data_IF_533272716504
#
_entry.id   IF_533272716504
#
_cell.length_a   1.000
_cell.length_b   1.000
_cell.length_c   1.000
_cell.angle_alpha   90.00
_cell.angle_beta   90.00
_cell.angle_gamma   90.00
#
_symmetry.space_group_name_H-M   'P 1'
#
loop_
_entity.id
_entity.type
_entity.pdbx_description
1 polymer ?
#
# COMPACT_ATOMS: atom_id res chain seq x y z
N UNK A 1 -14.51 6.93 -0.99
CA UNK A 1 -13.35 7.00 -0.81
C UNK A 1 -12.60 8.08 -0.36
N UNK A 2 -12.86 9.09 0.28
CA UNK A 2 -11.86 10.46 0.61
C UNK A 2 -10.58 9.68 0.57
N UNK A 3 -9.88 10.26 -0.21
CA UNK A 3 -8.23 10.25 -0.16
C UNK A 3 -7.57 10.95 0.52
N UNK A 4 -7.43 12.01 1.98
CA UNK A 4 -7.32 12.41 2.17
C UNK A 4 -6.21 11.94 3.13
N UNK A 5 -4.86 12.76 3.41
CA UNK A 5 -3.70 12.39 4.28
C UNK A 5 -4.46 12.45 5.62
N UNK A 6 -4.35 11.17 6.17
CA UNK A 6 -4.81 10.85 8.00
C UNK A 6 -3.58 11.58 8.62
N UNK A 7 -2.33 12.18 8.38
CA UNK A 7 -1.52 12.30 9.19
C UNK A 7 -1.80 13.95 9.47
N UNK A 8 -1.12 14.02 10.96
CA UNK A 8 -1.45 15.64 11.80
C UNK A 8 -0.63 16.14 10.78
N UNK A 9 -1.02 17.70 10.62
CA UNK A 9 -0.17 18.66 9.65
C UNK A 9 1.33 18.88 10.39
N UNK A 10 1.13 18.64 11.70
CA UNK A 10 2.66 19.26 12.55
C UNK A 10 3.46 18.21 12.61
N UNK A 11 2.88 16.88 11.82
CA UNK A 11 3.87 15.54 12.17
C UNK A 11 5.33 16.19 10.77
N UNK A 12 6.63 15.89 11.74
CA UNK A 12 7.75 16.43 11.14
C UNK A 12 8.20 15.56 9.76
N UNK A 13 7.86 13.75 9.89
CA UNK A 13 8.08 13.09 8.65
C UNK A 13 6.74 13.64 7.61
N UNK A 14 5.49 13.57 8.16
CA UNK A 14 4.34 13.51 7.56
C UNK A 14 4.64 14.46 6.22
N UNK A 15 4.87 15.66 6.44
CA UNK A 15 5.26 16.91 5.59
C UNK A 15 6.83 16.22 4.50
N UNK A 16 7.54 15.48 4.91
CA UNK A 16 8.54 15.07 3.80
C UNK A 16 7.94 14.51 2.32
N UNK A 17 9.36 14.74 1.73
CA UNK A 17 8.93 14.25 0.19
C UNK A 17 8.29 13.36 0.26
N UNK A 18 7.71 12.84 -0.88
CA UNK A 18 6.99 11.60 -0.66
C UNK A 18 7.99 10.55 -1.34
N UNK A 19 8.47 10.86 -2.28
CA UNK A 19 9.56 10.18 -3.04
C UNK A 19 11.07 9.61 -1.63
N UNK A 20 10.93 10.73 -1.10
CA UNK A 20 11.91 10.14 0.01
C UNK A 20 11.35 8.63 1.09
N UNK A 21 10.22 9.35 1.40
CA UNK A 21 9.48 7.76 2.20
C UNK A 21 9.67 7.20 1.32
N UNK A 22 8.91 6.92 0.06
CA UNK A 22 8.98 5.56 -0.88
C UNK A 22 10.51 5.08 -0.39
N UNK A 23 11.51 5.79 -0.90
CA UNK A 23 12.66 5.37 -0.57
C UNK A 23 12.97 4.92 0.45
N UNK A 24 13.22 5.11 1.70
CA UNK A 24 13.39 4.93 2.81
C UNK A 24 12.75 3.80 3.44
N UNK A 25 11.01 3.59 3.05
CA UNK A 25 10.56 2.46 3.18
C UNK A 25 11.22 0.92 1.97
N UNK A 26 11.21 1.55 0.72
CA UNK A 26 11.59 0.01 -0.07
C UNK A 26 13.01 -0.27 0.28
N UNK A 27 14.37 0.69 0.99
CA UNK A 27 15.00 0.35 1.53
C UNK A 27 15.09 -0.61 2.43
N UNK A 28 14.69 -0.19 3.77
CA UNK A 28 13.86 -0.83 4.84
C UNK A 28 13.58 -2.08 4.72
N UNK A 29 12.60 -2.50 3.64
CA UNK A 29 11.70 -3.31 3.42
C UNK A 29 13.07 -4.17 2.50
N UNK A 30 14.27 -3.76 1.97
CA UNK A 30 15.09 -4.41 0.79
C UNK A 30 15.58 -5.03 2.15
N UNK A 31 15.99 -4.46 2.73
CA UNK A 31 17.09 -5.51 3.85
C UNK A 31 16.19 -6.67 4.65
N UNK A 32 15.21 -6.17 5.54
CA UNK A 32 14.33 -7.50 5.49
C UNK A 32 13.93 -8.49 4.83
N UNK A 33 14.12 -8.09 3.28
CA UNK A 33 14.15 -9.27 2.39
C UNK A 33 15.42 -10.60 2.51
N UNK A 34 16.45 -9.90 3.11
CA UNK A 34 17.90 -10.82 2.83
C UNK A 34 17.96 -11.63 4.02
N UNK A 35 17.14 -11.84 5.00
CA UNK A 35 17.01 -12.37 6.43
C UNK A 35 15.33 -12.84 6.40
N UNK A 36 15.87 -14.53 6.85
CA UNK A 36 14.98 -15.51 7.12
C UNK A 36 14.58 -15.12 8.80
N UNK A 37 15.38 -14.68 9.67
CA UNK A 37 14.80 -15.43 11.15
C UNK A 37 14.04 -14.41 11.36
N UNK A 38 13.34 -14.94 12.49
CA UNK A 38 12.29 -14.52 13.20
C UNK A 38 11.87 -13.65 13.78
N UNK A 39 13.64 -13.38 14.30
CA UNK A 39 13.82 -11.85 15.66
C UNK A 39 13.91 -11.24 14.61
N UNK A 40 14.63 -10.63 13.42
CA UNK A 40 14.65 -9.59 12.23
C UNK A 40 13.23 -8.92 12.34
N UNK A 41 12.64 -9.40 11.73
CA UNK A 41 10.65 -8.81 11.48
C UNK A 41 10.29 -8.21 12.86
N UNK A 42 10.37 -9.21 13.81
CA UNK A 42 10.36 -8.49 15.23
C UNK A 42 10.91 -7.01 15.58
N UNK A 43 12.40 -6.74 15.57
CA UNK A 43 12.92 -6.27 16.01
C UNK A 43 12.29 -4.91 15.19
N UNK A 44 11.98 -4.95 13.42
CA UNK A 44 11.90 -4.46 13.04
C UNK A 44 10.63 -3.44 13.06
N UNK A 45 9.43 -4.58 13.35
CA UNK A 45 8.20 -3.84 13.79
C UNK A 45 8.41 -2.95 14.98
N UNK A 46 9.23 -3.46 16.08
CA UNK A 46 9.50 -2.39 16.82
C UNK A 46 9.78 -0.97 16.55
N UNK A 47 10.99 -0.77 15.91
CA UNK A 47 11.24 0.56 15.11
C UNK A 47 10.03 1.03 14.66
N UNK A 48 9.24 0.54 13.53
CA UNK A 48 8.61 0.57 12.93
C UNK A 48 7.30 1.39 13.84
N UNK A 49 6.91 1.13 15.14
CA UNK A 49 6.34 1.00 16.17
C UNK A 49 6.25 2.46 16.59
N UNK A 50 7.57 2.58 17.05
CA UNK A 50 8.61 3.69 17.67
C UNK A 50 9.03 5.00 16.66
N UNK A 51 8.70 4.62 15.24
CA UNK A 51 9.01 6.23 14.70
C UNK A 51 7.77 6.63 14.03
N UNK A 52 6.32 5.70 14.38
CA UNK A 52 5.01 5.91 14.11
C UNK A 52 4.94 7.37 14.79
N UNK A 53 5.04 7.82 16.03
CA UNK A 53 4.93 9.11 16.36
C UNK A 53 4.98 10.55 15.60
N UNK A 54 6.21 9.78 15.01
CA UNK A 54 6.48 10.85 14.34
C UNK A 54 6.46 11.48 12.34
N UNK A 55 5.45 10.50 12.40
CA UNK A 55 4.52 10.32 10.92
C UNK A 55 2.88 10.89 11.79
N UNK A 56 2.88 11.12 12.58
CA UNK A 56 1.50 11.67 13.36
C UNK A 56 0.11 11.06 12.92
N UNK A 57 0.79 9.71 12.52
CA UNK A 57 -0.48 8.63 13.05
C UNK A 57 -1.28 8.42 14.00
N UNK A 58 -2.42 7.93 14.31
CA UNK A 58 -3.23 7.67 15.15
C UNK A 58 -2.64 5.91 15.48
N UNK A 59 -2.70 4.61 16.14
CA UNK A 59 -2.53 3.55 16.04
C UNK A 59 -3.74 3.28 15.34
N UNK A 60 -5.40 3.81 15.61
CA UNK A 60 -6.23 3.39 15.28
C UNK A 60 -6.37 3.46 13.61
N UNK A 61 -5.99 4.74 13.09
CA UNK A 61 -6.24 4.60 11.93
C UNK A 61 -4.73 3.39 10.86
N UNK A 62 -4.06 3.27 11.74
CA UNK A 62 -3.17 2.15 11.28
C UNK A 62 -3.90 0.88 11.18
N UNK A 63 -4.39 0.22 12.06
CA UNK A 63 -5.16 -0.95 12.92
C UNK A 63 -6.48 -0.56 11.26
N UNK A 64 -7.36 0.26 11.22
CA UNK A 64 -8.30 0.70 10.48
C UNK A 64 -7.76 0.04 8.35
N UNK A 65 -6.10 0.68 8.27
CA UNK A 65 -5.36 0.84 7.37
C UNK A 65 -5.03 -0.55 6.98
N UNK A 66 -4.60 -1.21 7.77
CA UNK A 66 -3.92 -2.46 8.21
C UNK A 66 -4.72 -3.98 8.44
N UNK A 67 -5.98 -3.37 8.08
CA UNK A 67 -7.21 -4.78 8.00
C UNK A 67 -6.66 -5.75 7.44
N UNK A 68 -6.69 -5.52 5.77
CA UNK A 68 -6.27 -6.74 4.59
C UNK A 68 -5.02 -7.06 5.46
N UNK A 69 -4.09 -6.72 6.16
CA UNK A 69 -2.74 -7.01 6.43
C UNK A 69 -2.90 -8.22 8.07
N UNK A 70 -3.65 -7.84 8.73
CA UNK A 70 -4.57 -8.59 9.38
C UNK A 70 -5.10 -10.22 9.15
N UNK A 71 -6.21 -9.77 8.24
CA UNK A 71 -6.44 -10.78 7.17
C UNK A 71 -5.75 -11.90 6.73
N UNK A 72 -4.76 -11.18 6.42
CA UNK A 72 -3.49 -11.72 5.49
C UNK A 72 -2.97 -12.89 6.44
N UNK A 73 -2.44 -12.13 7.89
CA UNK A 73 -1.72 -12.88 8.66
C UNK A 73 -2.36 -14.14 9.48
N UNK A 74 -4.08 -13.28 9.62
CA UNK A 74 -5.18 -14.68 9.97
C UNK A 74 -4.91 -15.95 9.40
N UNK A 75 -4.95 -15.81 7.80
CA UNK A 75 -4.83 -16.73 6.76
C UNK A 75 -3.25 -17.57 6.74
N UNK A 76 -2.55 -16.96 6.82
CA UNK A 76 -0.94 -17.70 7.12
C UNK A 76 -0.73 -18.46 8.14
N UNK A 77 -1.76 -18.33 9.31
CA UNK A 77 -1.95 -19.41 10.71
C UNK A 77 -2.78 -20.31 10.70
N UNK A 78 -3.69 -19.99 9.55
CA UNK A 78 -4.84 -20.82 9.51
C UNK A 78 -4.40 -22.16 8.87
N UNK A 79 -3.54 -21.45 7.69
CA UNK A 79 -2.98 -22.54 6.52
C UNK A 79 -1.61 -23.49 7.22
N UNK A 80 -0.84 -22.63 8.11
CA UNK A 80 0.34 -23.13 8.79
C UNK A 80 -0.19 -24.21 9.46
N UNK A 81 -1.14 -23.77 10.30
CA UNK A 81 -1.71 -24.97 11.51
C UNK A 81 -2.82 -25.93 10.97
N UNK A 82 -3.46 -25.98 9.92
CA UNK A 82 -3.43 -26.82 9.24
C UNK A 82 -3.09 -28.00 8.48
N UNK A 83 -2.07 -27.22 7.27
CA UNK A 83 -1.33 -27.59 6.22
C UNK A 83 0.56 -28.02 6.92
N UNK A 84 0.76 -27.31 7.70
CA UNK A 84 2.37 -27.33 7.83
C UNK A 84 2.75 -29.21 8.01
N UNK A 85 3.62 -29.52 6.77
CA UNK A 85 4.26 -30.38 6.72
C UNK A 85 5.43 -30.86 7.21
N UNK A 86 6.20 -29.78 8.28
CA UNK A 86 6.93 -29.55 9.36
C UNK A 86 6.59 -29.72 10.76
N UNK A 87 5.96 -30.97 10.86
CA UNK A 87 5.41 -30.73 12.47
C UNK A 87 6.43 -31.28 13.47
N UNK A 88 7.87 -30.57 13.39
CA UNK A 88 9.00 -30.92 14.49
C UNK A 88 8.37 -29.89 15.78
N UNK A 89 8.84 -30.46 16.62
CA UNK A 89 8.76 -30.01 18.59
C UNK A 89 7.99 -30.49 19.52
N UNK A 90 7.61 -30.06 20.16
CA UNK A 90 6.63 -30.69 21.08
C UNK A 90 4.75 -30.29 20.91
N UNK A 91 4.34 -31.49 20.96
CA UNK A 91 2.74 -30.88 20.81
C UNK A 91 2.20 -30.23 21.49
N UNK A 92 1.58 -29.27 20.93
CA UNK A 92 1.14 -28.43 22.01
C UNK A 92 -0.58 -28.19 22.64
N UNK A 93 -1.10 -28.74 21.19
CA UNK A 93 -2.64 -28.86 21.33
C UNK A 93 -3.00 -29.78 19.88
N UNK A 94 -3.75 -30.87 20.37
CA UNK A 94 -4.22 -32.15 19.32
C UNK A 94 -5.73 -32.26 19.43
N UNK A 95 -6.42 -31.78 18.27
CA UNK A 95 -7.71 -31.73 18.00
C UNK A 95 -7.83 -32.39 16.58
N UNK A 96 -7.97 -33.83 16.62
CA UNK A 96 -8.52 -34.40 15.25
C UNK A 96 -7.71 -34.15 14.18
N UNK A 97 -7.83 -34.22 12.89
CA UNK A 97 -6.53 -33.58 11.63
C UNK A 97 -6.03 -32.61 11.92
N UNK A 98 -5.93 -31.51 13.24
CA UNK A 98 -5.17 -30.30 13.25
C UNK A 98 -4.24 -30.69 14.48
N UNK A 99 -3.55 -30.28 14.27
CA UNK A 99 -2.44 -31.00 15.10
C UNK A 99 -1.24 -29.93 15.22
N UNK A 100 -0.98 -28.91 16.43
CA UNK A 100 -0.43 -27.97 16.47
C UNK A 100 0.60 -28.02 17.20
N UNK A 101 1.75 -28.20 17.17
CA UNK A 101 3.68 -28.09 17.01
C UNK A 101 4.29 -27.00 17.31
N UNK A 102 5.14 -26.65 18.44
CA UNK A 102 5.97 -25.70 19.04
C UNK A 102 6.65 -25.14 17.56
N UNK A 103 7.06 -26.25 16.69
CA UNK A 103 8.07 -25.49 15.50
C UNK A 103 6.78 -25.08 14.53
N UNK A 104 5.53 -25.77 14.06
CA UNK A 104 4.39 -24.91 13.51
C UNK A 104 3.89 -23.26 14.07
N UNK A 105 3.78 -23.81 15.10
CA UNK A 105 3.60 -22.09 15.72
C UNK A 105 4.74 -20.87 15.93
N UNK A 106 6.43 -21.30 16.23
CA UNK A 106 6.93 -20.37 15.46
C UNK A 106 7.38 -20.16 14.18
N UNK A 107 7.26 -20.91 13.33
CA UNK A 107 6.92 -20.59 11.91
C UNK A 107 6.32 -20.00 11.54
N UNK A 108 4.93 -19.84 11.68
CA UNK A 108 3.98 -19.14 11.65
C UNK A 108 3.97 -17.50 12.29
N UNK A 109 5.08 -17.90 13.34
CA UNK A 109 4.44 -16.32 13.66
C UNK A 109 5.55 -15.61 13.15
N UNK A 110 6.83 -16.52 12.68
CA UNK A 110 7.40 -15.66 12.12
C UNK A 110 7.49 -15.01 10.88
N UNK A 111 6.88 -15.52 10.19
CA UNK A 111 6.26 -15.29 8.81
C UNK A 111 5.24 -14.42 9.34
N UNK A 112 3.75 -14.52 9.95
CA UNK A 112 2.83 -12.76 10.28
C UNK A 112 4.10 -12.24 10.52
N UNK A 113 4.66 -12.22 11.56
CA UNK A 113 5.66 -10.92 11.79
C UNK A 113 6.58 -10.39 10.18
N UNK A 114 6.99 -11.39 9.66
CA UNK A 114 7.50 -10.88 8.22
C UNK A 114 6.04 -10.12 7.71
N UNK A 115 5.48 -10.62 7.69
CA UNK A 115 4.01 -9.93 6.74
C UNK A 115 3.97 -8.45 6.94
N UNK A 116 4.18 -8.40 8.38
CA UNK A 116 3.96 -7.16 9.33
C UNK A 116 5.10 -6.20 8.87
N UNK A 117 6.37 -6.58 8.95
CA UNK A 117 7.69 -5.64 8.91
C UNK A 117 7.40 -5.77 7.89
N UNK A 118 6.93 -5.87 6.55
CA UNK A 118 7.44 -5.72 5.01
C UNK A 118 6.31 -5.26 4.22
N UNK A 119 5.29 -4.97 5.23
CA UNK A 119 3.87 -4.25 4.49
C UNK A 119 3.51 -2.95 5.10
N UNK A 120 3.96 -3.25 6.58
CA UNK A 120 3.90 -1.92 7.68
C UNK A 120 4.38 -0.40 6.99
N UNK A 121 5.61 -0.63 6.83
CA UNK A 121 6.58 0.63 5.83
C UNK A 121 5.59 0.97 4.61
N UNK A 122 5.11 0.66 3.85
CA UNK A 122 4.23 0.65 2.95
C UNK A 122 2.67 1.36 3.07
N UNK A 123 2.48 0.46 4.10
CA UNK A 123 0.63 1.26 4.95
C UNK A 123 1.46 2.69 5.72
N UNK A 124 2.61 3.19 6.03
CA UNK A 124 2.77 4.18 6.32
C UNK A 124 2.64 5.03 5.53
N UNK A 125 3.35 4.77 4.89
CA UNK A 125 3.83 5.67 3.03
C UNK A 125 2.28 6.08 2.80
N UNK A 126 1.60 5.36 2.25
CA UNK A 126 0.27 5.59 1.51
C UNK A 126 -0.65 6.29 2.50
N UNK A 127 -0.24 6.06 4.08
CA UNK A 127 -1.54 6.79 4.87
C UNK A 127 -0.97 8.17 4.96
N UNK A 128 0.15 8.26 4.69
CA UNK A 128 0.61 9.93 5.20
C UNK A 128 1.14 10.83 3.91
N UNK A 129 0.98 10.40 2.56
CA UNK A 129 1.10 10.82 1.46
C UNK A 129 -0.30 11.16 0.20
N UNK A 130 -0.42 12.31 -0.09
CA UNK A 130 -1.07 12.74 -0.94
C UNK A 130 -0.36 12.40 -2.29
N UNK A 131 -1.70 11.29 -3.27
CA UNK A 131 -1.80 10.49 -4.52
C UNK A 131 -0.88 11.50 -5.53
N UNK A 132 -1.63 12.76 -5.28
CA UNK A 132 -1.06 14.38 -6.25
C UNK A 132 0.16 14.43 -5.82
N UNK A 133 0.58 14.59 -4.64
CA UNK A 133 2.52 15.00 -4.15
C UNK A 133 3.19 14.02 -4.78
N UNK A 134 2.53 12.61 -4.59
CA UNK A 134 3.21 11.72 -5.30
C UNK A 134 3.88 11.46 -6.23
N UNK A 135 2.97 11.80 -7.21
CA UNK A 135 2.92 11.91 -8.45
C UNK A 135 3.82 13.29 -9.11
N UNK A 136 3.47 14.72 -8.50
CA UNK A 136 4.15 15.54 -8.82
C UNK A 136 6.27 15.20 -8.38
N UNK A 137 6.11 14.55 -7.06
CA UNK A 137 7.57 14.44 -6.85
C UNK A 137 8.36 13.16 -7.45
N UNK A 138 7.85 12.12 -8.42
CA UNK A 138 8.11 11.20 -8.95
C UNK A 138 8.52 11.89 -9.94
N UNK A 139 7.69 12.72 -10.87
CA UNK A 139 8.11 13.74 -12.26
C UNK A 139 9.45 14.05 -11.56
N UNK A 140 9.76 14.64 -10.62
CA UNK A 140 10.41 15.83 -9.99
C UNK A 140 11.80 15.64 -9.68
N UNK A 141 11.58 14.60 -8.44
CA UNK A 141 12.73 14.03 -8.14
C UNK A 141 13.42 12.54 -8.65
N UNK A 142 12.00 11.98 -8.62
CA UNK A 142 13.03 10.56 -8.97
C UNK A 142 13.09 10.47 -10.70
N UNK A 143 12.46 11.52 -11.20
CA UNK A 143 12.74 11.49 -13.01
C UNK A 143 12.23 10.82 -13.84
N UNK A 144 11.03 10.52 -13.06
CA UNK A 144 9.97 9.13 -13.78
C UNK A 144 9.32 9.88 -15.18
N UNK A 145 9.19 9.46 -16.28
CA UNK A 145 8.60 9.96 -17.60
C UNK A 145 7.06 10.06 -16.77
N UNK A 146 7.07 11.60 -17.15
CA UNK A 146 5.64 12.49 -16.76
C UNK A 146 4.02 11.74 -17.97
N UNK A 147 4.71 11.23 -18.63
CA UNK A 147 3.36 10.47 -19.65
C UNK A 147 2.67 9.30 -18.42
N UNK A 148 3.70 8.93 -17.85
CA UNK A 148 3.18 7.73 -16.53
C UNK A 148 2.82 8.03 -15.43
N UNK A 149 3.53 9.14 -14.95
CA UNK A 149 2.66 9.58 -13.12
C UNK A 149 2.05 10.44 -13.75
N UNK A 150 1.75 11.50 -14.86
CA UNK A 150 -0.01 12.15 -15.21
C UNK A 150 -0.71 11.45 -15.23
N UNK A 151 -0.16 10.52 -16.27
CA UNK A 151 -1.84 9.10 -16.78
C UNK A 151 -2.05 8.58 -15.24
N UNK A 152 -1.24 7.89 -14.55
CA UNK A 152 -1.55 7.50 -13.12
C UNK A 152 -2.38 8.33 -12.52
N UNK A 153 -1.86 9.83 -12.38
CA UNK A 153 -2.67 11.01 -11.38
C UNK A 153 -3.90 11.03 -11.91
N UNK A 154 -4.28 11.05 -13.54
CA UNK A 154 -5.32 11.32 -14.17
C UNK A 154 -6.57 10.23 -13.63
N UNK A 155 -5.84 8.94 -13.69
CA UNK A 155 -6.84 7.52 -13.29
C UNK A 155 -6.83 7.63 -11.98
N UNK A 156 -6.22 8.42 -11.01
CA UNK A 156 -6.42 8.56 -9.62
C UNK A 156 -7.51 9.29 -9.09
N UNK A 157 -7.76 10.54 -10.18
CA UNK A 157 -8.65 11.43 -10.02
C UNK A 157 -9.80 11.03 -10.25
N UNK A 158 -9.90 10.32 -11.34
CA UNK A 158 -10.94 9.85 -12.33
C UNK A 158 -11.95 8.53 -11.32
N UNK A 159 -11.05 7.92 -10.58
CA UNK A 159 -11.53 6.55 -9.92
C UNK A 159 -13.21 7.43 -9.59
N UNK A 160 -12.84 8.12 -8.00
CA UNK A 160 -13.53 8.32 -7.47
C UNK A 160 -15.24 9.72 -8.25
N UNK A 161 -14.92 9.56 -9.39
CA UNK A 161 -15.89 10.19 -10.72
C UNK A 161 -16.97 8.69 -11.00
N UNK A 162 -15.74 8.15 -11.48
CA UNK A 162 -16.57 6.69 -12.06
C UNK A 162 -17.34 6.01 -10.55
N UNK A 163 -17.12 6.28 -9.43
CA UNK A 163 -18.05 5.41 -8.24
C UNK A 163 -19.08 6.35 -8.20
N UNK A 164 -19.13 7.93 -8.29
CA UNK A 164 -20.38 8.73 -8.08
C UNK A 164 -21.43 8.11 -9.89
N UNK A 165 -20.50 7.80 -10.95
CA UNK A 165 -21.38 7.40 -11.82
C UNK A 165 -22.04 6.05 -12.00
N UNK A 166 -21.26 5.15 -11.45
CA UNK A 166 -21.91 3.46 -10.77
C UNK A 166 -23.06 4.01 -10.19
N UNK A 167 -23.17 4.78 -9.15
CA UNK A 167 -24.16 4.88 -8.43
C UNK A 167 -25.10 5.68 -9.44
N UNK A 168 -24.67 6.75 -10.28
CA UNK A 168 -25.85 7.47 -10.85
C UNK A 168 -26.56 6.71 -11.83
N UNK A 169 -25.67 5.68 -13.02
CA UNK A 169 -26.03 4.66 -13.63
C UNK A 169 -27.27 3.40 -12.85
N UNK A 170 -26.68 3.53 -11.75
CA UNK A 170 -27.48 1.99 -10.84
C UNK A 170 -29.16 3.11 -10.09
N UNK A 171 -29.34 4.20 -9.38
CA UNK A 171 -30.12 4.56 -9.55
C UNK A 171 -30.94 4.87 -10.71
N UNK A 172 -30.52 5.56 -11.05
CA UNK A 172 -31.07 5.69 -12.90
C UNK A 172 -31.92 4.38 -13.63
N UNK A 173 -31.59 3.59 -13.31
CA UNK A 173 -31.24 2.09 -13.72
C UNK A 173 -33.04 1.02 -12.71
N UNK A 174 -32.83 1.54 -11.73
CA UNK A 174 -33.44 1.20 -10.38
C UNK A 174 -35.03 1.74 -10.69
N UNK A 175 -34.85 3.38 -10.89
CA UNK A 175 -36.17 4.25 -11.67
C UNK A 175 -37.02 3.74 -12.80
N UNK A 176 -36.16 3.51 -14.00
CA UNK A 176 -36.47 2.90 -14.83
C UNK A 176 -37.52 1.09 -14.43
N UNK A 177 -37.30 0.96 -13.09
CA UNK A 177 -38.18 -0.78 -12.91
C UNK A 177 -36.93 -2.28 -12.95
N UNK A 178 -35.86 -1.46 -13.36
CA UNK A 178 -34.32 -2.59 -13.55
C UNK A 178 -33.95 -2.91 -12.24
N UNK A 179 -34.77 -3.83 -11.50
CA UNK A 179 -34.03 -4.61 -10.64
C UNK A 179 -33.77 -6.14 -10.77
N UNK A 180 -32.81 -6.61 -10.53
CA UNK A 180 -32.12 -7.88 -10.08
C UNK A 180 -32.85 -9.09 -9.23
N UNK A 181 -34.00 -8.40 -8.26
CA UNK A 181 -34.16 -9.53 -7.15
C UNK A 181 -33.12 -9.91 -6.33
N UNK A 182 -33.78 -11.34 -6.27
CA UNK A 182 -32.73 -12.48 -5.51
C UNK A 182 -32.33 -13.26 -6.36
N UNK A 183 -32.44 -13.07 -7.96
CA UNK A 183 -31.56 -14.16 -9.02
C UNK A 183 -30.25 -13.63 -9.37
N UNK A 184 -29.28 -14.51 -8.74
CA UNK A 184 -27.85 -14.41 -9.13
C UNK A 184 -27.40 -13.89 -10.39
N UNK A 185 -28.42 -14.86 -11.18
CA UNK A 185 -27.45 -14.56 -12.59
C UNK A 185 -28.32 -13.00 -13.41
N UNK A 186 -29.71 -13.16 -13.03
CA UNK A 186 -29.87 -11.20 -13.49
C UNK A 186 -29.09 -10.09 -12.57
N UNK A 187 -28.77 -10.56 -11.53
CA UNK A 187 -27.77 -9.87 -10.82
C UNK A 187 -26.21 -9.85 -11.57
N UNK A 188 -25.75 -10.34 -12.05
CA UNK A 188 -24.58 -10.44 -12.66
C UNK A 188 -24.75 -9.91 -14.22
N UNK A 189 -25.85 -9.88 -14.98
CA UNK A 189 -26.46 -9.53 -15.91
C UNK A 189 -26.05 -7.85 -15.80
N UNK A 190 -26.91 -7.50 -14.56
CA UNK A 190 -27.17 -6.27 -14.51
C UNK A 190 -25.62 -4.77 -14.29
N UNK A 191 -24.79 -6.34 -13.36
CA UNK A 191 -23.68 -5.90 -13.44
C UNK A 191 -22.81 -5.80 -14.27
N UNK A 192 -22.77 -6.33 -15.15
CA UNK A 192 -22.16 -6.06 -16.51
C UNK A 192 -22.99 -5.05 -17.36
N UNK A 193 -23.55 -4.96 -17.54
CA UNK A 193 -24.79 -3.86 -18.03
C UNK A 193 -24.28 -2.75 -17.95
N UNK A 194 -24.20 -2.57 -16.67
CA UNK A 194 -23.79 -1.10 -15.67
C UNK A 194 -22.23 -0.74 -15.94
N UNK A 195 -21.60 -2.16 -15.97
CA UNK A 195 -20.00 -1.80 -16.27
C UNK A 195 -20.04 -1.56 -17.30
N UNK A 196 -20.74 -2.13 -18.57
CA UNK A 196 -20.51 -1.95 -19.97
C UNK A 196 -20.23 -0.06 -19.93
N UNK A 197 -21.82 0.29 -19.60
CA UNK A 197 -22.30 1.80 -19.59
C UNK A 197 -21.35 2.63 -19.08
N UNK A 198 -20.87 2.47 -17.55
CA UNK A 198 -19.32 2.94 -17.40
C UNK A 198 -18.22 3.03 -17.89
N UNK A 199 -17.78 1.93 -18.97
CA UNK A 199 -16.76 1.62 -19.44
C UNK A 199 -16.62 2.94 -20.96
N UNK A 200 -17.87 3.06 -21.34
CA UNK A 200 -18.39 3.77 -22.69
C UNK A 200 -18.11 4.68 -22.47
N UNK A 201 -18.48 5.40 -21.07
CA UNK A 201 -18.48 6.85 -20.58
C UNK A 201 -17.11 7.00 -20.11
N UNK A 202 -16.28 6.16 -19.45
CA UNK A 202 -14.94 6.14 -19.45
C UNK A 202 -13.95 6.36 -20.79
N UNK A 203 -14.30 5.72 -21.88
CA UNK A 203 -13.64 5.86 -23.32
C UNK A 203 -13.44 7.53 -23.56
N UNK A 204 -15.03 7.87 -23.71
CA UNK A 204 -15.39 8.65 -23.98
C UNK A 204 -14.64 10.20 -23.47
N UNK A 205 -14.78 10.38 -21.91
CA UNK A 205 -14.16 10.78 -20.69
C UNK A 205 -12.27 11.08 -21.12
N UNK A 206 -11.98 9.90 -21.39
CA UNK A 206 -10.08 10.04 -21.71
C UNK A 206 -10.15 10.76 -22.83
N UNK A 207 -11.27 9.95 -24.35
CA UNK A 207 -10.55 10.41 -25.44
C UNK A 207 -11.09 12.30 -25.19
N UNK A 208 -11.90 12.91 -24.75
CA UNK A 208 -12.47 14.45 -24.77
C UNK A 208 -10.85 15.26 -23.93
N UNK A 209 -10.29 14.14 -23.14
CA UNK A 209 -9.10 14.98 -22.13
C UNK A 209 -8.39 14.69 -22.43
N UNK A 210 -8.23 13.68 -23.69
CA UNK A 210 -6.84 13.38 -24.40
C UNK A 210 -6.92 14.65 -25.43
N UNK A 211 -8.06 14.90 -26.22
CA UNK A 211 -7.73 16.15 -27.30
C UNK A 211 -7.46 17.70 -26.48
N UNK A 212 -8.45 17.41 -25.42
CA UNK A 212 -7.67 19.01 -24.68
C UNK A 212 -6.85 18.79 -24.14
N UNK A 213 -5.69 18.19 -23.70
CA UNK A 213 -4.18 18.23 -23.62
C UNK A 213 -3.90 18.02 -24.55
N UNK A 214 -3.89 17.66 -25.47
CA UNK A 214 -3.48 18.05 -27.54
C UNK A 214 -3.38 19.36 -27.45
N UNK A 215 -4.97 19.93 -27.59
CA UNK A 215 -5.19 21.54 -27.74
C UNK A 215 -4.23 22.15 -26.58
N UNK A 216 -3.99 21.75 -25.57
CA UNK A 216 -2.72 22.90 -24.55
C UNK A 216 -1.39 22.49 -24.60
N UNK A 217 -1.25 21.88 -25.70
CA UNK A 217 0.21 21.66 -26.13
C UNK A 217 1.05 21.02 -25.06
N UNK A 218 0.57 19.61 -24.47
CA UNK A 218 1.17 18.68 -23.51
C UNK A 218 2.05 17.86 -24.09
N UNK A 219 2.06 17.45 -25.23
CA UNK A 219 3.68 16.85 -25.90
C UNK A 219 3.84 18.32 -27.04
N UNK A 220 4.02 19.18 -27.22
CA UNK A 220 4.74 20.51 -27.74
C UNK A 220 5.96 20.27 -27.43
N UNK A 221 6.62 19.11 -27.24
CA UNK A 221 8.28 19.17 -27.53
C UNK A 221 9.35 20.32 -26.78
N UNK A 222 8.25 21.31 -26.05
CA UNK A 222 8.82 22.52 -24.97
C UNK A 222 9.08 21.93 -23.40
N UNK A 223 10.18 22.45 -23.29
CA UNK A 223 10.78 22.46 -21.46
C UNK A 223 9.46 22.77 -20.65
N UNK A 224 9.04 21.58 -19.86
CA UNK A 224 7.62 22.04 -19.21
C UNK A 224 8.29 22.43 -18.03
N UNK A 225 7.29 22.98 -17.68
CA UNK A 225 7.35 23.89 -16.35
C UNK A 225 6.61 23.35 -14.86
N UNK A 226 6.92 23.48 -14.05
CA UNK A 226 5.73 22.57 -12.83
C UNK A 226 5.21 24.07 -11.97
N UNK A 227 3.79 24.09 -11.96
CA UNK A 227 3.53 24.88 -11.08
C UNK A 227 3.35 24.73 -9.46
N UNK A 228 3.62 23.02 -9.11
CA UNK A 228 3.92 23.04 -7.49
C UNK A 228 5.46 22.33 -7.47
N UNK A 229 6.17 23.20 -6.64
CA UNK A 229 7.45 22.46 -6.90
C UNK A 229 7.75 21.48 -5.64
N UNK A 230 8.49 20.50 -5.95
CA UNK A 230 8.67 19.62 -4.87
C UNK A 230 10.16 19.35 -4.60
N UNK A 231 10.31 20.41 -2.98
CA UNK A 231 11.93 20.86 -2.48
C UNK A 231 11.95 19.44 -2.44
N UNK A 232 13.77 19.17 -2.61
CA UNK A 232 14.15 17.90 -1.83
C UNK A 232 15.36 18.14 -0.98
N UNK A 233 15.12 18.25 0.52
CA UNK A 233 15.83 19.32 1.00
C UNK A 233 17.06 18.56 1.88
N UNK A 234 17.66 18.83 2.52
CA UNK A 234 18.81 18.15 2.78
C UNK A 234 17.69 17.26 4.72
N UNK A 235 17.01 17.75 5.05
CA UNK A 235 16.22 16.95 5.86
C UNK A 235 15.31 15.38 5.07
N UNK A 236 15.23 15.16 3.70
CA UNK A 236 14.94 14.00 3.20
C UNK A 236 15.73 13.11 2.66
N UNK A 237 17.13 13.97 2.53
CA UNK A 237 18.68 12.89 2.37
C UNK A 237 18.69 12.82 3.98
N UNK A 238 18.53 12.85 5.11
CA UNK A 238 18.27 12.79 6.61
C UNK A 238 17.36 11.26 7.27
N UNK A 239 16.32 11.47 6.25
CA UNK A 239 15.12 10.23 6.31
C UNK A 239 15.70 8.94 5.80
N UNK A 240 16.15 9.33 4.53
CA UNK A 240 16.94 8.07 4.08
C UNK A 240 17.85 7.07 4.53
N UNK A 241 19.22 8.38 5.10
CA UNK A 241 20.34 7.96 6.02
C UNK A 241 20.08 7.22 6.78
N UNK A 242 18.87 7.97 7.57
CA UNK A 242 18.18 7.15 8.71
C UNK A 242 17.36 5.57 8.53
N UNK A 243 16.65 5.40 7.69
CA UNK A 243 16.53 4.33 7.03
C UNK A 243 17.23 3.21 6.62
N UNK A 244 18.45 3.80 6.19
CA UNK A 244 19.68 3.14 5.58
C UNK A 244 20.83 2.46 7.21
N UNK A 245 20.75 3.29 8.01
CA UNK A 245 21.22 3.43 9.02
C UNK A 245 20.47 2.35 10.35
N UNK A 246 19.28 2.18 10.49
CA UNK A 246 18.54 1.66 10.92
C UNK A 246 18.30 -0.42 10.38
N UNK A 247 18.30 0.21 8.90
CA UNK A 247 18.51 -1.72 8.20
C UNK A 247 19.98 -2.35 8.52
N UNK A 248 21.14 -1.18 8.45
CA UNK A 248 22.22 -1.86 8.81
C UNK A 248 22.36 -2.41 10.14
N UNK A 249 21.80 -1.70 10.96
CA UNK A 249 21.42 -1.89 12.71
C UNK A 249 20.71 -3.48 12.92
N UNK A 250 19.69 -3.37 12.13
CA UNK A 250 18.90 -4.58 11.79
C UNK A 250 20.01 -5.92 11.43
N UNK A 251 20.58 -5.83 10.37
CA UNK A 251 21.46 -6.64 9.88
C UNK A 251 22.49 -7.17 10.92
N UNK A 252 23.62 -5.92 11.04
CA UNK A 252 24.42 -6.19 11.96
C UNK A 252 23.77 -6.85 13.08
N UNK A 253 22.94 -6.54 14.03
CA UNK A 253 21.98 -7.50 15.38
C UNK A 253 21.89 -8.74 14.87
N UNK A 254 21.22 -8.82 13.64
CA UNK A 254 20.95 -10.38 13.16
C UNK A 254 22.31 -11.32 13.36
N UNK A 255 23.63 -10.45 12.67
CA UNK A 255 24.57 -11.05 12.76
C UNK A 255 25.16 -11.75 14.05
N UNK A 256 25.51 -10.34 14.82
CA UNK A 256 25.96 -10.49 16.44
C UNK A 256 24.97 -11.26 17.46
N UNK A 257 23.78 -11.43 16.66
CA UNK A 257 22.87 -12.55 17.62
C UNK A 257 23.24 -14.00 17.38
N UNK A 258 24.10 -14.67 16.23
CA UNK A 258 24.28 -15.55 15.72
C UNK A 258 22.74 -16.20 14.67
N UNK A 259 22.07 -15.48 14.36
CA UNK A 259 20.73 -16.00 14.51
C UNK A 259 21.15 -15.81 12.71
N UNK A 260 21.29 -14.95 11.59
CA UNK A 260 21.57 -14.54 10.71
C UNK A 260 21.55 -15.98 9.92
N UNK A 261 20.20 -16.33 8.67
CA UNK A 261 19.93 -16.96 8.19
C UNK A 261 19.67 -16.24 6.62
N UNK A 262 20.13 -16.53 5.82
CA UNK A 262 20.43 -16.35 4.26
C UNK A 262 19.60 -16.55 3.50
#
# INVERSE_FOLDING_TARGET
MNFEPLARPDAPLARRNPVAKLAAALLFTFALMTTLDPVAPAIAIAVELAVLPLFGLHPRDLLRRAWPLLAGAGGILVTLLLFAADRSGRVLFEAGPVMVTSGVLLTALGLVLRLFAVALPGVIVFATTDPTDLADALVQNAKAPARFAIGALAAFRLFPLLGQEWQMITMARRARGVQAGRNPVARLRLFVSTAFTLLVGAIRRGTRLAVAMDARGFDAGVPRTFARRQHFGPADWLLIASAILLATALLTTTIALGTFRP
#
